data_IF_883797124805
#
_entry.id   IF_883797124805
#
_cell.length_a   1.000
_cell.length_b   1.000
_cell.length_c   1.000
_cell.angle_alpha   90.00
_cell.angle_beta   90.00
_cell.angle_gamma   90.00
#
_symmetry.space_group_name_H-M   'P 1'
#
loop_
_entity.id
_entity.type
_entity.pdbx_description
1 polymer ?
#
# COMPACT_ATOMS: atom_id res chain seq x y z
N UNK A 1 -13.71 -73.31 20.64
CA UNK A 1 -14.31 -73.58 19.01
C UNK A 1 -15.69 -72.55 19.28
N UNK A 2 -15.57 -71.21 18.76
CA UNK A 2 -16.63 -70.48 18.54
C UNK A 2 -16.61 -69.26 17.66
N UNK A 3 -17.67 -69.12 17.31
CA UNK A 3 -17.68 -69.09 15.51
C UNK A 3 -17.62 -67.53 14.82
N UNK A 4 -17.32 -67.86 13.45
CA UNK A 4 -17.44 -66.89 12.65
C UNK A 4 -18.61 -65.73 12.73
N UNK A 5 -18.88 -64.55 12.49
CA UNK A 5 -18.62 -63.85 11.41
C UNK A 5 -18.74 -62.09 11.61
N UNK A 6 -18.07 -61.84 10.71
CA UNK A 6 -18.03 -60.94 9.64
C UNK A 6 -18.66 -59.36 10.12
N UNK A 7 -17.88 -58.12 10.48
CA UNK A 7 -18.59 -56.70 10.61
C UNK A 7 -19.73 -56.17 9.31
N UNK A 8 -20.77 -55.71 9.79
CA UNK A 8 -21.37 -54.65 9.32
C UNK A 8 -21.69 -53.77 10.40
N UNK A 9 -21.43 -52.67 10.82
CA UNK A 9 -21.49 -51.65 11.51
C UNK A 9 -21.93 -50.27 10.37
N UNK A 10 -22.97 -50.28 10.50
CA UNK A 10 -23.41 -49.05 9.57
C UNK A 10 -22.98 -47.93 10.09
N UNK A 11 -21.97 -47.15 9.27
CA UNK A 11 -21.31 -45.64 9.77
C UNK A 11 -22.66 -44.54 9.72
N UNK A 12 -22.75 -44.31 11.58
CA UNK A 12 -23.93 -42.96 11.06
C UNK A 12 -22.96 -41.76 11.60
N UNK A 13 -22.38 -41.49 10.22
CA UNK A 13 -22.20 -39.96 10.22
C UNK A 13 -22.78 -38.91 10.98
N UNK A 14 -22.74 -38.35 12.52
CA UNK A 14 -23.45 -37.83 13.47
C UNK A 14 -22.60 -36.04 12.66
N UNK A 15 -23.25 -35.53 11.85
CA UNK A 15 -22.91 -34.09 11.65
C UNK A 15 -23.35 -33.59 12.78
N UNK A 16 -22.25 -33.22 14.14
CA UNK A 16 -21.97 -32.66 15.13
C UNK A 16 -21.37 -31.07 14.19
N UNK A 17 -22.72 -30.04 13.84
CA UNK A 17 -22.44 -28.38 14.19
C UNK A 17 -22.14 -27.92 15.26
N UNK A 18 -20.55 -28.10 15.00
CA UNK A 18 -20.04 -27.55 16.85
C UNK A 18 -19.03 -26.65 15.89
N UNK A 19 -19.55 -25.88 15.96
CA UNK A 19 -18.72 -23.87 15.42
C UNK A 19 -18.44 -23.78 16.43
N UNK A 20 -16.95 -24.27 17.01
CA UNK A 20 -15.92 -23.57 18.11
C UNK A 20 -16.02 -22.32 17.37
N UNK A 21 -16.19 -21.11 18.15
CA UNK A 21 -16.44 -19.72 18.17
C UNK A 21 -14.62 -19.62 18.27
N UNK A 22 -13.30 -19.57 17.11
CA UNK A 22 -12.80 -19.25 17.04
C UNK A 22 -12.58 -17.70 16.64
N UNK A 23 -12.21 -16.99 18.09
CA UNK A 23 -11.63 -15.49 17.74
C UNK A 23 -10.40 -15.60 17.25
N UNK A 24 -10.46 -15.99 15.80
CA UNK A 24 -9.78 -15.66 15.24
C UNK A 24 -9.49 -14.64 13.89
N UNK A 25 -8.94 -13.44 14.46
CA UNK A 25 -8.99 -11.89 13.47
C UNK A 25 -8.49 -12.58 12.39
N UNK A 26 -9.72 -12.53 11.37
CA UNK A 26 -9.06 -12.58 9.88
C UNK A 26 -8.41 -11.19 9.69
N UNK A 27 -7.39 -11.38 9.76
CA UNK A 27 -6.44 -9.88 9.27
C UNK A 27 -7.46 -10.21 7.60
N UNK A 28 -8.44 -8.76 7.59
CA UNK A 28 -8.49 -8.73 5.89
C UNK A 28 -7.55 -8.07 5.45
N UNK A 29 -6.77 -8.82 4.98
CA UNK A 29 -5.37 -8.45 4.09
C UNK A 29 -6.26 -7.63 3.22
N UNK A 30 -6.77 -6.51 3.62
CA UNK A 30 -7.02 -5.29 2.48
C UNK A 30 -6.05 -5.57 1.42
N UNK A 31 -6.40 -6.08 0.19
CA UNK A 31 -5.92 -5.41 -0.64
C UNK A 31 -6.21 -3.62 -0.79
N UNK A 32 -5.65 -3.04 -0.43
CA UNK A 32 -5.76 -1.56 -0.19
C UNK A 32 -5.35 -1.58 -2.20
N UNK A 33 -6.58 -0.90 -3.22
CA UNK A 33 -6.19 -0.70 -4.15
C UNK A 33 -5.36 0.79 -4.11
N UNK A 34 -3.88 0.42 -4.35
CA UNK A 34 -2.86 1.20 -4.90
C UNK A 34 -2.98 1.53 -5.89
N UNK A 35 -3.65 2.41 -6.21
CA UNK A 35 -3.60 3.77 -7.27
C UNK A 35 -5.12 4.49 -7.48
N UNK A 36 -4.44 5.95 -7.28
CA UNK A 36 -4.38 6.57 -8.41
C UNK A 36 -3.02 7.46 -8.74
N UNK A 37 -1.93 7.12 -7.99
CA UNK A 37 -0.88 8.11 -8.33
C UNK A 37 -0.41 8.04 -10.04
N UNK A 38 -1.07 8.99 -10.56
CA UNK A 38 -1.02 8.75 -12.41
C UNK A 38 0.30 9.82 -12.57
N UNK A 39 1.18 9.11 -13.78
CA UNK A 39 2.42 9.74 -14.39
C UNK A 39 1.08 10.51 -15.79
N UNK A 40 2.26 12.30 -15.58
CA UNK A 40 1.65 12.99 -16.62
C UNK A 40 2.79 13.90 -17.20
N UNK A 41 2.47 14.67 -17.64
CA UNK A 41 3.59 15.55 -18.02
C UNK A 41 3.83 17.04 -17.18
N UNK A 42 2.79 17.16 -16.37
CA UNK A 42 2.29 18.16 -15.46
C UNK A 42 2.05 17.84 -13.99
N UNK A 43 2.20 18.49 -12.82
CA UNK A 43 1.91 18.93 -11.48
C UNK A 43 0.55 19.45 -11.46
N UNK A 44 -0.58 18.48 -11.32
CA UNK A 44 -1.73 18.98 -11.31
C UNK A 44 -2.31 19.67 -10.01
N UNK A 45 -3.52 20.56 -10.39
CA UNK A 45 -3.89 21.27 -8.84
C UNK A 45 -4.59 21.11 -7.82
N UNK A 46 -3.72 21.16 -6.87
CA UNK A 46 -4.42 20.39 -5.36
C UNK A 46 -3.66 18.77 -5.56
N UNK A 47 -2.77 18.55 -5.48
CA UNK A 47 -1.68 17.67 -5.97
C UNK A 47 -1.02 17.53 -5.03
N UNK A 48 -0.14 17.00 -4.56
CA UNK A 48 1.57 16.66 -4.20
C UNK A 48 1.85 15.97 -5.47
N UNK A 49 3.24 16.27 -5.85
CA UNK A 49 4.01 15.59 -7.49
C UNK A 49 5.36 15.48 -7.24
N UNK A 50 5.75 14.37 -7.86
CA UNK A 50 7.61 14.11 -8.06
C UNK A 50 7.62 14.15 -9.44
N UNK A 51 9.08 14.80 -9.84
CA UNK A 51 9.43 14.99 -10.94
C UNK A 51 10.36 13.65 -11.04
N UNK A 52 10.83 12.26 -12.18
CA UNK A 52 11.86 11.94 -12.59
C UNK A 52 12.53 12.97 -13.18
N UNK A 53 13.58 12.05 -13.60
CA UNK A 53 14.98 13.27 -14.31
C UNK A 53 14.63 13.01 -15.81
N UNK A 54 13.57 11.81 -16.04
CA UNK A 54 13.07 11.41 -17.64
C UNK A 54 12.27 12.90 -18.01
N UNK A 55 11.36 13.55 -16.78
CA UNK A 55 10.40 14.54 -17.06
C UNK A 55 9.38 13.87 -16.98
N UNK A 56 8.88 12.63 -16.41
CA UNK A 56 7.77 11.95 -15.78
C UNK A 56 7.26 12.61 -14.77
N UNK A 57 6.05 13.35 -14.54
CA UNK A 57 5.68 13.74 -13.25
C UNK A 57 4.51 12.97 -12.69
N UNK A 58 4.50 12.14 -11.13
CA UNK A 58 4.11 11.61 -10.70
C UNK A 58 3.08 12.31 -9.88
N UNK A 59 2.00 12.42 -10.43
CA UNK A 59 1.05 13.09 -9.10
C UNK A 59 0.37 12.11 -8.28
N UNK A 60 0.07 12.17 -6.73
CA UNK A 60 -0.19 11.44 -5.26
C UNK A 60 -1.75 11.51 -5.31
N UNK A 61 -2.77 10.55 -5.67
CA UNK A 61 -3.46 10.84 -5.51
C UNK A 61 -4.40 10.64 -4.28
N UNK A 62 -4.94 12.06 -3.44
CA UNK A 62 -5.09 12.06 -1.92
C UNK A 62 -4.11 12.16 -0.87
N UNK A 63 -4.57 12.14 0.09
CA UNK A 63 -4.00 12.18 1.18
C UNK A 63 -3.71 10.61 1.80
N UNK A 64 -2.18 10.91 2.80
CA UNK A 64 -2.07 9.53 2.88
C UNK A 64 -0.25 8.75 2.16
N UNK A 65 -0.23 7.83 2.66
CA UNK A 65 0.68 7.05 2.32
C UNK A 65 0.93 6.27 0.34
N UNK A 66 1.74 7.72 -0.04
CA UNK A 66 1.70 6.98 -1.59
C UNK A 66 3.30 5.77 -1.90
N UNK A 67 3.04 4.81 -2.08
CA UNK A 67 4.12 3.81 -2.42
C UNK A 67 4.27 4.18 -3.81
N UNK A 68 5.96 4.37 -4.26
CA UNK A 68 6.77 5.08 -5.41
C UNK A 68 7.78 4.80 -5.40
N UNK A 69 8.19 3.41 -6.39
CA UNK A 69 9.84 3.51 -6.41
C UNK A 69 10.43 4.07 -7.38
N UNK A 70 11.22 4.88 -7.23
CA UNK A 70 11.95 5.53 -7.99
C UNK A 70 13.10 6.94 -7.81
N UNK A 71 13.82 6.99 -8.66
CA UNK A 71 14.64 8.08 -8.78
C UNK A 71 13.78 9.72 -9.10
N UNK A 72 13.58 10.52 -8.38
CA UNK A 72 13.15 11.51 -8.56
C UNK A 72 14.08 13.20 -7.90
N UNK A 73 13.78 13.79 -8.70
CA UNK A 73 15.21 14.67 -8.71
C UNK A 73 13.93 16.05 -8.06
N UNK A 74 13.04 16.33 -7.87
CA UNK A 74 12.11 17.47 -7.68
C UNK A 74 10.72 17.13 -7.60
N UNK A 75 10.27 17.82 -6.44
CA UNK A 75 9.02 17.87 -5.58
C UNK A 75 7.98 19.31 -5.72
N UNK A 76 6.50 19.12 -6.09
CA UNK A 76 5.54 20.17 -5.37
C UNK A 76 4.55 20.01 -4.90
N UNK A 77 4.17 20.59 -4.58
CA UNK A 77 3.02 20.80 -3.68
C UNK A 77 2.03 21.76 -3.98
N UNK A 78 0.91 21.99 -4.73
CA UNK A 78 -0.10 22.58 -5.14
C UNK A 78 -1.22 22.60 -4.32
N UNK A 79 -1.24 21.87 -2.90
CA UNK A 79 -2.24 21.57 -1.99
C UNK A 79 -1.70 21.19 -0.56
N UNK A 80 -1.99 20.28 -0.25
CA UNK A 80 -1.24 19.39 0.83
C UNK A 80 0.11 19.64 1.06
N UNK A 81 1.13 20.01 2.35
CA UNK A 81 2.32 19.30 2.41
C UNK A 81 2.75 17.98 2.53
N UNK A 82 3.60 17.60 2.02
CA UNK A 82 4.37 16.02 2.09
C UNK A 82 5.54 15.78 2.27
N UNK A 83 5.74 14.72 2.34
CA UNK A 83 7.00 14.15 2.30
C UNK A 83 7.64 12.99 1.79
N UNK A 84 8.57 13.17 1.04
CA UNK A 84 9.35 11.98 0.44
C UNK A 84 10.56 11.62 1.69
N UNK A 85 10.28 10.09 1.45
CA UNK A 85 10.67 8.92 1.89
C UNK A 85 11.79 8.42 0.88
N UNK A 86 13.36 8.57 1.59
CA UNK A 86 14.25 7.43 0.74
C UNK A 86 14.15 6.18 1.50
N UNK A 87 15.12 5.37 0.66
CA UNK A 87 15.17 3.67 0.87
C UNK A 87 16.61 3.85 2.13
N UNK A 88 16.98 5.09 1.83
CA UNK A 88 18.24 4.98 3.00
C UNK A 88 18.06 5.28 4.00
N UNK A 89 16.98 5.97 4.65
CA UNK A 89 15.94 6.23 5.95
C UNK A 89 16.37 7.43 5.81
N UNK A 90 16.48 8.57 4.66
CA UNK A 90 16.50 10.18 5.08
C UNK A 90 15.14 10.71 4.41
N UNK A 91 14.75 12.03 4.26
CA UNK A 91 13.44 12.16 3.85
C UNK A 91 13.72 13.60 3.32
N UNK A 92 12.42 14.14 2.82
CA UNK A 92 12.47 15.39 1.87
C UNK A 92 11.03 15.66 2.66
N UNK A 93 10.99 16.75 3.00
CA UNK A 93 9.62 17.70 3.42
C UNK A 93 9.28 19.20 2.92
N UNK A 94 8.08 19.28 2.01
CA UNK A 94 7.80 20.08 0.90
C UNK A 94 6.48 20.55 2.05
N UNK A 95 6.70 22.06 1.87
CA UNK A 95 5.83 22.69 2.72
C UNK A 95 4.53 22.94 1.65
N UNK A 96 3.18 23.62 2.13
CA UNK A 96 1.53 23.63 1.41
C UNK A 96 2.23 24.60 0.40
N UNK A 97 1.73 24.41 -1.13
CA UNK A 97 2.05 25.09 -2.05
C UNK A 97 3.98 25.27 -2.41
N UNK A 98 4.53 24.99 -1.92
CA UNK A 98 5.94 24.97 -1.91
C UNK A 98 6.64 23.80 -2.61
N UNK A 99 7.77 24.17 -3.28
CA UNK A 99 8.49 22.65 -3.79
C UNK A 99 10.12 23.30 -3.45
N UNK A 100 10.46 22.18 -4.21
CA UNK A 100 11.94 21.78 -3.87
C UNK A 100 12.67 21.09 -4.22
N UNK A 101 13.91 20.92 -4.56
CA UNK A 101 14.63 19.61 -5.46
C UNK A 101 14.91 18.44 -3.94
N UNK A 102 15.27 17.26 -4.49
CA UNK A 102 15.20 16.18 -4.03
C UNK A 102 16.29 15.40 -4.28
N UNK A 103 17.16 14.49 -3.20
CA UNK A 103 18.10 13.59 -3.66
C UNK A 103 17.72 12.95 -4.61
N UNK A 104 18.00 13.12 -5.79
CA UNK A 104 17.41 12.24 -6.70
C UNK A 104 18.70 11.09 -7.33
N UNK A 105 19.66 10.87 -6.11
CA UNK A 105 20.81 9.93 -6.06
C UNK A 105 20.30 8.74 -5.27
N UNK A 106 19.19 8.90 -4.57
CA UNK A 106 18.53 8.29 -3.49
C UNK A 106 17.41 7.80 -4.22
N UNK A 107 17.11 6.30 -4.14
CA UNK A 107 15.85 5.61 -4.50
C UNK A 107 14.35 6.20 -3.45
N UNK A 108 13.18 6.84 -4.27
CA UNK A 108 12.07 7.26 -3.63
C UNK A 108 11.70 5.70 -2.78
N UNK A 109 11.01 5.50 -1.54
CA UNK A 109 9.86 4.41 -1.50
C UNK A 109 8.67 4.82 -1.47
N UNK A 110 8.35 6.07 -1.28
CA UNK A 110 6.97 6.70 -0.56
C UNK A 110 6.81 7.95 -0.48
N UNK A 111 5.89 8.74 -0.86
CA UNK A 111 5.42 9.70 -0.72
C UNK A 111 4.35 9.82 0.34
N UNK A 112 4.26 10.74 1.48
CA UNK A 112 3.59 10.62 2.66
C UNK A 112 3.05 12.36 2.51
N UNK A 113 1.51 12.17 1.64
CA UNK A 113 0.96 13.42 1.69
C UNK A 113 0.09 14.08 3.13
N UNK A 114 0.29 15.13 3.49
CA UNK A 114 -0.40 15.56 4.98
C UNK A 114 -1.98 15.21 4.56
N UNK A 115 -2.93 15.09 5.64
CA UNK A 115 -4.49 15.29 5.77
C UNK A 115 -4.01 16.42 7.07
#
# INVERSE_FOLDING_TARGET
MQLLKKHVTRTAVALTLGIGALVGGSSTASAADVHPQYVTYKCDPGRACVYDTSGGVWNMDGCGDNWIYGHFNYARAHGNSFTVYYVNGTWDYVWAGGQRTLDGSNYVERVHVNC
#
